data_IF_677884602015
#
_entry.id   IF_677884602015
#
_cell.length_a   1.000
_cell.length_b   1.000
_cell.length_c   1.000
_cell.angle_alpha   90.00
_cell.angle_beta   90.00
_cell.angle_gamma   90.00
#
_symmetry.space_group_name_H-M   'P 1'
#
loop_
_entity.id
_entity.type
_entity.pdbx_description
1 polymer ?
#
# COMPACT_ATOMS: atom_id res chain seq x y z
N UNK A 1 -0.55 -28.40 -6.03
CA UNK A 1 -0.44 -27.56 -5.26
C UNK A 1 0.46 -26.11 -5.51
N UNK A 2 1.33 -25.90 -5.89
CA UNK A 2 2.05 -25.09 -6.79
C UNK A 2 1.34 -24.43 -7.92
N UNK A 3 0.62 -25.36 -8.91
CA UNK A 3 -0.37 -24.66 -10.05
C UNK A 3 -1.33 -23.85 -9.25
N UNK A 4 -2.31 -24.87 -8.48
CA UNK A 4 -3.53 -24.44 -7.91
C UNK A 4 -3.46 -22.36 -7.34
N UNK A 5 -2.07 -22.76 -6.74
CA UNK A 5 -1.59 -20.78 -6.06
C UNK A 5 -1.32 -20.36 -7.35
N UNK A 6 -0.70 -20.36 -8.80
CA UNK A 6 -0.38 -19.45 -9.14
C UNK A 6 -1.75 -19.50 -10.55
N UNK A 7 -2.96 -20.44 -10.19
CA UNK A 7 -4.57 -20.14 -11.05
C UNK A 7 -5.05 -18.87 -9.71
N UNK A 8 -4.91 -19.20 -8.93
CA UNK A 8 -5.73 -18.49 -7.52
C UNK A 8 -5.28 -16.79 -7.92
N UNK A 9 -3.80 -16.81 -8.04
CA UNK A 9 -3.18 -15.70 -7.83
C UNK A 9 -3.30 -14.87 -9.56
N UNK A 10 -3.19 -15.19 -10.40
CA UNK A 10 -3.92 -15.34 -12.01
C UNK A 10 -5.83 -14.99 -12.01
N UNK A 11 -6.38 -15.35 -10.99
CA UNK A 11 -7.98 -15.27 -11.22
C UNK A 11 -8.05 -14.03 -10.48
N UNK A 12 -7.10 -13.41 -9.20
CA UNK A 12 -7.29 -12.30 -8.06
C UNK A 12 -6.89 -11.02 -9.30
N UNK A 13 -5.76 -11.84 -10.02
CA UNK A 13 -5.24 -10.17 -10.99
C UNK A 13 -6.49 -9.95 -11.81
N UNK A 14 -7.18 -11.16 -12.19
CA UNK A 14 -8.31 -10.94 -13.53
C UNK A 14 -9.84 -10.45 -12.57
N UNK A 15 -9.67 -10.57 -11.63
CA UNK A 15 -10.98 -10.30 -10.88
C UNK A 15 -11.07 -8.55 -10.56
N UNK A 16 -9.77 -8.02 -10.24
CA UNK A 16 -9.58 -6.56 -9.87
C UNK A 16 -9.35 -6.04 -11.31
N UNK A 17 -8.53 -6.32 -12.57
CA UNK A 17 -8.78 -6.07 -13.91
C UNK A 17 -10.03 -5.40 -14.28
N UNK A 18 -10.79 -6.73 -13.92
CA UNK A 18 -12.17 -6.64 -14.61
C UNK A 18 -13.36 -5.91 -13.67
N UNK A 19 -12.86 -5.53 -12.20
CA UNK A 19 -13.44 -4.62 -11.26
C UNK A 19 -13.23 -3.12 -11.74
N UNK A 20 -12.11 -2.77 -12.27
CA UNK A 20 -11.71 -0.90 -12.77
C UNK A 20 -11.33 -0.77 -14.21
N UNK A 21 -12.74 -2.22 -14.69
CA UNK A 21 -13.16 -2.10 -16.59
C UNK A 21 -11.84 -2.15 -17.27
N UNK A 22 -10.47 -2.49 -17.24
CA UNK A 22 -9.64 -2.53 -17.81
C UNK A 22 -9.80 -3.21 -19.22
N UNK A 23 -10.48 -4.50 -19.15
CA UNK A 23 -10.75 -5.22 -20.34
C UNK A 23 -12.07 -4.45 -21.27
N UNK A 24 -12.50 -2.87 -20.89
CA UNK A 24 -13.04 -2.61 -21.76
C UNK A 24 -13.12 -1.30 -22.14
N UNK A 25 -11.97 -0.94 -21.81
CA UNK A 25 -10.67 0.31 -21.75
C UNK A 25 -10.05 -0.12 -23.66
N UNK A 26 -10.94 0.79 -24.58
CA UNK A 26 -10.44 0.72 -26.09
C UNK A 26 -9.22 1.57 -26.21
N UNK A 27 -8.81 2.67 -25.34
CA UNK A 27 -8.18 3.03 -25.91
C UNK A 27 -6.69 2.84 -24.65
N UNK A 28 -6.47 2.50 -23.66
CA UNK A 28 -4.98 1.65 -23.42
C UNK A 28 -4.84 0.23 -23.46
N UNK A 29 -3.60 -0.10 -23.50
CA UNK A 29 -3.51 -1.51 -22.98
C UNK A 29 -4.17 -1.53 -21.69
N UNK A 30 -3.77 -3.28 -21.28
CA UNK A 30 -4.03 -3.63 -19.67
C UNK A 30 -2.47 -3.19 -19.31
N UNK A 31 -1.56 -3.03 -19.67
CA UNK A 31 0.14 -2.62 -19.05
C UNK A 31 -0.22 -0.95 -19.11
N UNK A 32 -0.76 0.07 -19.75
CA UNK A 32 -1.35 1.29 -19.16
C UNK A 32 -1.65 1.72 -18.08
N UNK A 33 -2.46 0.80 -17.40
CA UNK A 33 -2.88 1.00 -15.84
C UNK A 33 -1.98 1.62 -14.98
N UNK A 34 -2.47 3.40 -14.54
CA UNK A 34 -1.61 3.88 -13.90
C UNK A 34 -1.59 3.82 -11.98
N UNK A 35 -0.72 4.22 -11.70
CA UNK A 35 -0.36 3.87 -10.22
C UNK A 35 -1.68 4.19 -9.29
N UNK A 36 -2.32 3.30 -8.75
CA UNK A 36 -3.18 3.30 -7.77
C UNK A 36 -4.59 3.29 -8.19
N UNK A 37 -5.07 3.06 -10.03
CA UNK A 37 -6.24 3.58 -10.86
C UNK A 37 -6.69 2.09 -10.49
N UNK A 38 -6.70 0.72 -9.87
CA UNK A 38 -7.64 -0.07 -9.48
C UNK A 38 -7.95 -0.15 -8.32
N UNK A 39 -7.62 0.52 -7.20
CA UNK A 39 -7.40 1.02 -6.09
C UNK A 39 -9.22 1.65 -5.81
N UNK A 40 -9.92 0.92 -4.83
CA UNK A 40 -11.31 1.55 -4.76
C UNK A 40 -11.17 2.75 -3.54
N UNK A 41 -11.51 3.72 -4.23
CA UNK A 41 -11.25 4.87 -3.73
C UNK A 41 -12.16 5.39 -2.48
N UNK A 42 -12.20 5.52 -1.25
CA UNK A 42 -13.31 6.36 -0.18
C UNK A 42 -13.81 7.55 -1.03
N UNK A 43 -15.21 7.14 -1.18
CA UNK A 43 -16.27 8.13 -1.94
C UNK A 43 -16.70 9.18 -0.84
N UNK A 44 -16.34 9.11 0.56
CA UNK A 44 -16.83 10.08 1.70
C UNK A 44 -15.61 11.00 1.62
N UNK A 45 -14.25 10.42 1.93
CA UNK A 45 -13.17 11.43 1.87
C UNK A 45 -13.28 12.81 0.93
N UNK A 46 -12.50 13.73 1.54
CA UNK A 46 -12.33 14.69 0.30
C UNK A 46 -11.28 14.48 -1.02
N UNK A 47 -12.21 14.95 -2.01
CA UNK A 47 -11.57 14.37 -3.43
C UNK A 47 -12.10 16.15 -4.26
N UNK A 48 -10.90 16.75 -4.20
CA UNK A 48 -11.34 18.24 -5.53
C UNK A 48 -11.90 18.02 -6.48
N UNK A 49 -11.58 17.08 -7.48
CA UNK A 49 -12.28 16.75 -8.56
C UNK A 49 -13.54 16.30 -8.30
N UNK A 50 -14.25 15.20 -7.12
CA UNK A 50 -15.13 14.54 -7.52
C UNK A 50 -16.51 15.12 -6.53
N UNK A 51 -16.30 15.46 -5.33
CA UNK A 51 -17.08 15.72 -4.47
C UNK A 51 -16.89 17.15 -3.26
N UNK A 52 -15.63 17.91 -3.82
CA UNK A 52 -15.47 19.17 -3.36
C UNK A 52 -15.86 20.33 -4.10
N UNK A 53 -16.70 21.32 -3.58
CA UNK A 53 -17.03 22.87 -4.28
C UNK A 53 -15.79 23.25 -5.16
N UNK A 54 -15.68 23.61 -6.38
CA UNK A 54 -14.39 24.17 -7.18
C UNK A 54 -13.39 25.09 -6.33
N UNK A 55 -14.02 26.36 -5.02
CA UNK A 55 -13.38 27.03 -4.60
C UNK A 55 -13.60 26.94 -2.82
N UNK A 56 -12.89 25.51 -2.62
CA UNK A 56 -13.16 24.82 -1.44
C UNK A 56 -11.84 24.99 -0.61
N UNK A 57 -10.76 25.45 -1.35
CA UNK A 57 -9.40 26.26 -1.04
C UNK A 57 -10.01 27.60 -0.28
N UNK A 58 -10.69 28.49 -1.15
CA UNK A 58 -10.71 29.95 -0.44
C UNK A 58 -12.24 29.60 0.99
N UNK A 59 -12.37 28.32 1.32
CA UNK A 59 -13.63 28.67 2.00
C UNK A 59 -13.46 29.31 3.44
N UNK A 60 -14.33 29.93 4.30
CA UNK A 60 -13.94 30.54 5.38
C UNK A 60 -13.81 29.43 6.26
N UNK A 61 -12.64 29.72 7.32
CA UNK A 61 -12.19 28.91 8.62
C UNK A 61 -12.95 28.17 9.13
N UNK A 62 -14.21 28.68 9.31
CA UNK A 62 -15.15 27.80 10.01
C UNK A 62 -15.63 26.22 9.09
N UNK A 63 -15.22 26.52 8.07
CA UNK A 63 -16.04 25.13 6.88
C UNK A 63 -14.55 24.80 6.64
N UNK A 64 -13.96 25.02 6.67
CA UNK A 64 -12.51 24.40 6.78
C UNK A 64 -12.42 22.45 6.88
N UNK A 65 -13.32 22.60 8.24
CA UNK A 65 -13.06 21.12 9.13
C UNK A 65 -13.92 20.39 7.64
N UNK A 66 -14.53 20.70 7.27
CA UNK A 66 -15.73 19.84 6.24
C UNK A 66 -14.52 19.10 5.53
N UNK A 67 -13.45 20.03 4.72
CA UNK A 67 -12.69 19.54 3.72
C UNK A 67 -11.24 18.88 4.52
N UNK A 68 -11.37 18.24 5.26
CA UNK A 68 -9.79 17.88 6.21
C UNK A 68 -10.22 16.16 6.00
N UNK A 69 -9.40 15.85 5.21
CA UNK A 69 -8.75 14.24 4.84
C UNK A 69 -8.40 13.90 6.64
N UNK A 70 -8.79 12.92 7.14
CA UNK A 70 -8.33 11.78 8.54
C UNK A 70 -7.95 10.67 7.96
N UNK A 71 -6.41 10.77 8.36
CA UNK A 71 -5.40 9.34 7.83
C UNK A 71 -4.92 8.75 8.42
N UNK A 72 -4.92 7.39 8.88
CA UNK A 72 -4.53 6.84 9.84
C UNK A 72 -3.24 5.94 9.28
N UNK A 73 -1.90 5.64 10.09
CA UNK A 73 -1.07 4.90 9.53
C UNK A 73 -1.15 3.50 10.79
N UNK A 74 -0.76 2.09 10.11
CA UNK A 74 -0.74 1.00 11.06
C UNK A 74 -0.08 -0.08 9.92
N UNK A 75 0.55 -0.12 11.38
CA UNK A 75 2.04 -1.52 10.13
C UNK A 75 1.67 -2.95 10.96
N UNK A 76 1.53 -3.40 10.42
CA UNK A 76 1.35 -5.31 10.92
C UNK A 76 2.54 -5.91 10.22
N UNK A 77 3.74 -6.35 11.46
CA UNK A 77 4.17 -7.16 11.30
C UNK A 77 4.47 -8.63 11.00
N UNK A 78 2.73 -8.85 11.06
CA UNK A 78 2.83 -10.47 10.82
C UNK A 78 2.22 -10.76 9.53
N UNK A 79 2.32 -10.13 7.95
CA UNK A 79 2.64 -9.94 7.38
C UNK A 79 3.69 -9.85 6.44
N UNK A 80 4.81 -11.30 6.60
CA UNK A 80 5.60 -11.59 6.38
C UNK A 80 5.95 -12.14 4.97
N UNK A 81 7.02 -11.99 3.98
CA UNK A 81 7.00 -12.33 2.94
C UNK A 81 8.56 -13.39 2.78
N UNK A 82 8.27 -14.44 2.85
CA UNK A 82 9.34 -15.56 2.66
C UNK A 82 10.83 -14.72 1.35
N UNK A 83 12.03 -14.87 1.29
CA UNK A 83 12.87 -14.27 0.38
C UNK A 83 12.51 -15.26 -0.90
N UNK A 84 12.01 -14.81 -2.46
CA UNK A 84 12.27 -15.43 -2.94
C UNK A 84 13.33 -15.51 -4.22
N UNK A 85 13.39 -16.43 -4.76
CA UNK A 85 15.16 -16.30 -5.35
C UNK A 85 15.10 -15.56 -7.01
N UNK A 86 14.24 -14.82 -7.47
CA UNK A 86 14.11 -13.70 -8.22
C UNK A 86 12.96 -13.09 -8.95
N UNK A 87 12.85 -11.80 -9.02
CA UNK A 87 11.70 -11.30 -9.38
C UNK A 87 11.07 -11.74 -10.82
N UNK A 88 12.19 -12.13 -11.46
CA UNK A 88 11.53 -12.61 -12.83
C UNK A 88 11.18 -14.19 -12.95
N UNK A 89 11.19 -15.29 -11.51
CA UNK A 89 11.24 -16.39 -11.38
C UNK A 89 9.14 -15.99 -10.44
N UNK A 90 9.28 -14.60 -10.06
CA UNK A 90 7.74 -14.89 -9.33
C UNK A 90 7.55 -13.05 -9.11
N UNK A 91 7.29 -13.07 -10.20
CA UNK A 91 7.16 -11.57 -10.72
C UNK A 91 5.78 -10.87 -9.65
N UNK A 92 5.76 -9.77 -9.89
CA UNK A 92 4.26 -9.21 -9.20
C UNK A 92 3.44 -9.16 -10.48
N UNK A 93 2.24 -9.30 -10.83
CA UNK A 93 1.01 -9.58 -11.72
C UNK A 93 0.79 -7.93 -11.44
N UNK A 94 1.17 -7.07 -10.52
CA UNK A 94 -0.07 -5.60 -10.36
C UNK A 94 0.88 -4.61 -9.58
N UNK A 95 1.93 -4.50 -10.24
CA UNK A 95 2.88 -3.84 -9.10
C UNK A 95 2.56 -2.54 -9.24
N UNK A 96 1.83 -1.99 -8.00
CA UNK A 96 1.36 -0.31 -8.47
C UNK A 96 0.16 0.12 -8.47
N UNK A 97 -1.05 -1.08 -9.16
CA UNK A 97 -1.92 -0.77 -9.77
C UNK A 97 -2.91 -0.58 -8.81
N UNK A 98 -2.66 -0.81 -7.60
CA UNK A 98 -3.97 -0.86 -7.18
C UNK A 98 -3.09 -0.14 -5.21
N UNK A 99 -3.47 -1.16 -4.38
CA UNK A 99 -3.03 -0.18 -2.62
C UNK A 99 -1.27 -0.30 -2.28
N UNK A 100 -0.73 -1.45 -2.85
CA UNK A 100 0.47 -1.34 -2.94
C UNK A 100 1.30 -0.15 -3.40
N UNK A 101 2.32 0.21 -3.13
CA UNK A 101 3.41 0.51 -3.93
C UNK A 101 3.94 0.43 -5.08
N UNK A 102 4.43 0.51 -6.13
CA UNK A 102 5.32 -0.17 -7.08
C UNK A 102 6.91 -0.41 -6.62
N UNK A 103 7.29 -1.53 -6.42
CA UNK A 103 8.24 -2.45 -5.96
C UNK A 103 9.25 -1.67 -6.17
N UNK A 104 9.64 -1.20 -7.34
CA UNK A 104 11.13 -0.66 -8.23
C UNK A 104 11.83 0.05 -7.64
N UNK A 105 10.99 1.37 -7.46
CA UNK A 105 11.11 2.64 -6.89
C UNK A 105 10.81 3.00 -4.64
N UNK A 106 10.18 1.74 -4.70
CA UNK A 106 9.93 1.59 -3.25
C UNK A 106 10.69 1.43 -2.80
N UNK A 107 11.65 0.46 -2.96
CA UNK A 107 12.96 -0.73 -2.86
C UNK A 107 14.16 0.52 -2.80
N UNK A 108 14.38 1.70 -3.98
CA UNK A 108 15.16 2.12 -4.57
C UNK A 108 15.21 3.30 -3.24
N UNK A 109 13.88 3.76 -2.77
CA UNK A 109 13.39 4.55 -1.34
C UNK A 109 14.39 4.11 0.22
N UNK A 110 13.63 2.67 0.14
CA UNK A 110 14.48 2.43 0.93
C UNK A 110 15.61 2.09 1.71
N UNK A 111 16.35 2.02 0.50
CA UNK A 111 17.92 1.83 0.24
C UNK A 111 18.73 3.40 0.65
N UNK A 112 17.83 4.29 0.47
CA UNK A 112 18.37 5.78 0.71
C UNK A 112 18.10 5.86 2.16
N UNK A 113 17.18 5.61 2.77
CA UNK A 113 16.63 5.29 4.23
C UNK A 113 17.76 4.49 4.74
N UNK A 114 18.11 5.45 5.88
CA UNK A 114 19.42 5.10 7.09
C UNK A 114 18.56 4.48 7.82
N UNK A 115 19.24 3.45 8.50
CA UNK A 115 18.74 2.47 9.25
C UNK A 115 18.39 3.43 10.65
N UNK A 116 17.25 2.98 10.93
CA UNK A 116 16.09 3.43 12.06
C UNK A 116 16.11 2.40 13.43
N UNK A 117 17.10 2.09 13.96
CA UNK A 117 16.96 1.53 14.98
C UNK A 117 16.24 2.03 15.86
N UNK A 118 15.02 1.84 16.04
CA UNK A 118 14.02 2.14 17.42
C UNK A 118 14.42 2.01 18.78
N UNK A 119 15.20 2.61 19.53
CA UNK A 119 15.34 2.14 21.21
C UNK A 119 14.34 2.96 21.60
N UNK A 120 13.04 2.17 22.11
CA UNK A 120 12.36 2.47 22.43
C UNK A 120 12.92 2.24 24.31
N UNK A 121 12.84 3.12 25.24
CA UNK A 121 13.07 3.62 26.30
C UNK A 121 12.48 3.70 27.70
N UNK A 122 10.95 3.08 26.93
CA UNK A 122 10.39 2.50 27.75
C UNK A 122 10.20 0.94 27.68
N UNK A 123 10.33 0.39 29.04
CA UNK A 123 10.26 -1.45 29.22
C UNK A 123 8.35 -1.87 29.03
N UNK A 124 8.60 -2.84 28.29
CA UNK A 124 7.46 -3.93 27.99
C UNK A 124 7.00 -3.54 26.67
N UNK A 125 6.96 -3.21 25.65
CA UNK A 125 6.81 -2.70 24.59
C UNK A 125 7.32 -4.20 23.59
N UNK A 126 6.41 -5.11 23.62
CA UNK A 126 6.96 -6.47 22.84
C UNK A 126 6.75 -5.95 21.64
N UNK A 127 5.99 -5.24 20.79
CA UNK A 127 5.72 -4.50 19.77
C UNK A 127 7.25 -4.34 19.44
N UNK A 128 7.43 -3.27 19.89
CA UNK A 128 8.90 -2.71 19.33
C UNK A 128 10.38 -3.52 19.38
N UNK A 129 10.48 -4.40 20.39
CA UNK A 129 11.66 -5.48 20.54
C UNK A 129 11.03 -6.38 19.12
N UNK A 130 9.64 -7.04 19.44
CA UNK A 130 9.64 -7.87 18.08
C UNK A 130 10.13 -7.03 16.79
N UNK A 131 9.69 -5.90 16.50
CA UNK A 131 9.84 -5.12 15.12
C UNK A 131 11.59 -5.00 15.39
N UNK A 132 12.43 -4.88 15.84
CA UNK A 132 13.90 -4.50 15.80
C UNK A 132 14.52 -6.33 16.16
N UNK A 133 14.10 -7.03 16.50
CA UNK A 133 14.80 -8.24 16.94
C UNK A 133 14.30 -9.62 15.91
N UNK A 134 13.29 -9.22 15.42
CA UNK A 134 13.16 -10.30 14.31
C UNK A 134 13.47 -11.05 13.31
N UNK A 135 13.70 -11.92 13.64
CA UNK A 135 14.63 -13.10 12.08
C UNK A 135 13.96 -13.07 11.36
N UNK A 136 14.98 -12.22 10.33
CA UNK A 136 15.00 -11.25 9.16
C UNK A 136 15.54 -12.57 8.34
N UNK A 137 16.75 -12.99 8.44
CA UNK A 137 16.88 -14.33 7.80
C UNK A 137 16.07 -15.19 6.74
N UNK A 138 16.07 -15.19 6.01
CA UNK A 138 15.28 -15.41 4.76
C UNK A 138 14.14 -15.05 4.56
N UNK A 139 13.52 -13.90 5.03
CA UNK A 139 12.18 -13.21 4.77
C UNK A 139 13.11 -11.58 3.45
N UNK A 140 11.91 -11.52 2.59
CA UNK A 140 12.60 -10.22 1.98
C UNK A 140 11.48 -8.96 2.56
N UNK A 141 10.26 -9.35 3.12
CA UNK A 141 9.62 -8.73 4.11
C UNK A 141 9.15 -8.84 5.51
N UNK A 142 9.30 -8.22 6.40
CA UNK A 142 9.09 -8.32 8.04
C UNK A 142 7.88 -8.65 8.12
N UNK A 143 7.25 -7.48 7.44
CA UNK A 143 5.58 -6.67 7.41
C UNK A 143 5.55 -6.00 6.43
N UNK A 144 4.09 -5.44 6.48
CA UNK A 144 3.20 -4.28 5.88
C UNK A 144 2.80 -3.34 6.90
N UNK A 145 3.42 -1.87 6.51
CA UNK A 145 2.74 -0.49 6.76
C UNK A 145 1.29 -0.35 5.81
N UNK A 146 0.15 0.47 5.58
CA UNK A 146 -0.33 1.02 5.54
C UNK A 146 -1.30 2.14 5.73
N UNK A 147 -1.73 2.72 4.89
CA UNK A 147 -2.15 4.58 5.34
C UNK A 147 -3.65 4.06 4.84
N UNK A 148 -4.95 4.67 5.49
CA UNK A 148 -6.55 4.29 5.19
C UNK A 148 -6.91 5.80 5.81
N UNK A 149 -8.26 5.81 5.28
CA UNK A 149 -8.97 7.26 5.56
C UNK A 149 -9.40 6.70 7.05
N UNK A 150 -8.97 7.43 8.18
CA UNK A 150 -9.36 7.27 9.15
C UNK A 150 -10.95 7.08 9.81
N UNK A 151 -12.05 7.81 8.75
CA UNK A 151 -13.27 7.85 8.95
C UNK A 151 -14.03 6.13 8.52
N UNK A 152 -13.28 6.12 7.85
CA UNK A 152 -14.38 4.41 7.06
C UNK A 152 -13.62 3.67 6.59
N UNK A 153 -11.99 3.40 7.25
CA UNK A 153 -10.95 2.67 7.50
C UNK A 153 -11.11 2.03 5.64
N UNK A 154 -10.85 3.16 4.72
CA UNK A 154 -10.97 2.56 3.34
C UNK A 154 -8.95 2.89 2.73
N UNK A 155 -8.28 1.61 2.61
CA UNK A 155 -6.75 1.66 2.26
C UNK A 155 -6.40 2.71 1.46
N UNK A 156 -5.72 3.37 1.40
CA UNK A 156 -5.70 5.01 -0.06
C UNK A 156 -4.78 3.89 -1.09
N UNK A 157 -5.04 4.22 -2.58
CA UNK A 157 -4.28 4.05 -3.51
C UNK A 157 -2.55 3.97 -2.92
N UNK A 158 -1.56 2.80 -3.52
CA UNK A 158 -0.45 3.45 -3.16
C UNK A 158 0.17 3.70 -2.04
N UNK A 159 -0.41 2.88 -0.83
CA UNK A 159 -0.72 3.55 0.49
C UNK A 159 0.16 2.56 1.21
N UNK A 160 0.10 1.34 0.51
CA UNK A 160 0.78 -0.22 1.35
C UNK A 160 2.34 -0.14 0.79
N UNK A 161 3.37 -0.36 2.27
CA UNK A 161 4.49 -0.58 1.47
C UNK A 161 4.86 -1.65 2.25
N UNK A 162 5.87 -2.32 1.81
CA UNK A 162 6.56 -3.55 2.47
C UNK A 162 7.52 -3.23 3.24
N UNK A 163 7.64 -3.16 4.28
CA UNK A 163 8.58 -3.47 5.75
C UNK A 163 9.82 -4.16 5.63
N UNK A 164 10.86 -3.21 6.14
CA UNK A 164 12.57 -4.18 5.86
C UNK A 164 13.05 -3.75 7.33
N UNK A 165 12.87 -4.22 8.37
CA UNK A 165 13.07 -4.66 9.83
C UNK A 165 12.95 -3.47 10.40
N UNK A 166 12.04 -4.08 11.33
CA UNK A 166 11.70 -2.68 11.74
C UNK A 166 10.68 -2.06 10.89
N UNK A 167 10.48 -0.71 10.90
CA UNK A 167 9.16 0.28 10.23
C UNK A 167 9.38 0.62 9.21
N UNK A 168 11.18 0.35 8.55
CA UNK A 168 11.52 0.55 8.11
C UNK A 168 10.94 0.29 6.14
#
# INVERSE_FOLDING_TARGET
YPSSLCVIRQWCNLRILRQGGRGNDKQGSIEETKPAELAVKCIACPDPDVNLPTNWTEAPSEMKPLYIMFLAFDACFRLKRMRVSTWSRDPSLQDGWAYFVENKPYLAWCKKMKEQTEMSTCTGLLALDHANTKFNEGYDETGKGALSCARHEVIKGNAVGALQVGER
#
